data_IF_014421297356
#
_entry.id   IF_014421297356
#
_cell.length_a   1.000
_cell.length_b   1.000
_cell.length_c   1.000
_cell.angle_alpha   90.00
_cell.angle_beta   90.00
_cell.angle_gamma   90.00
#
_symmetry.space_group_name_H-M   'P 1'
#
loop_
_entity.id
_entity.type
_entity.pdbx_description
1 polymer ?
#
# COMPACT_ATOMS: atom_id res chain seq x y z
N UNK A 1 18.78 16.20 7.99
CA UNK A 1 18.38 16.06 5.96
C UNK A 1 17.23 15.74 5.16
N UNK A 2 16.05 15.08 5.75
CA UNK A 2 14.73 14.53 4.55
C UNK A 2 13.92 16.04 4.85
N UNK A 3 13.93 16.69 5.72
CA UNK A 3 12.91 17.65 6.29
C UNK A 3 12.93 18.77 4.31
N UNK A 4 13.99 18.95 3.76
CA UNK A 4 14.58 19.99 2.79
C UNK A 4 14.32 19.34 1.45
N UNK A 5 14.17 18.06 1.14
CA UNK A 5 14.06 17.63 -0.36
C UNK A 5 12.14 17.86 -0.94
N UNK A 6 12.28 18.47 -1.28
CA UNK A 6 11.21 18.65 -2.65
C UNK A 6 11.09 17.03 -3.30
N UNK A 7 10.19 16.02 -2.70
CA UNK A 7 10.24 14.89 -3.20
C UNK A 7 8.91 15.23 -4.04
N UNK A 8 9.94 14.77 -5.76
CA UNK A 8 9.07 14.78 -6.68
C UNK A 8 7.79 13.38 -6.43
N UNK A 9 6.60 13.75 -6.58
CA UNK A 9 6.00 12.03 -6.51
C UNK A 9 6.46 11.27 -8.13
N UNK A 10 6.62 11.48 -9.07
CA UNK A 10 6.94 10.88 -9.80
C UNK A 10 8.22 9.97 -9.95
N UNK A 11 9.33 10.62 -9.14
CA UNK A 11 10.88 10.28 -8.68
C UNK A 11 10.48 8.78 -7.85
N UNK A 12 9.53 9.37 -6.58
CA UNK A 12 9.33 7.97 -5.91
C UNK A 12 8.33 7.24 -6.39
N UNK A 13 7.51 7.13 -7.24
CA UNK A 13 6.90 6.23 -7.88
C UNK A 13 7.74 5.82 -9.12
N UNK A 14 8.62 6.34 -9.60
CA UNK A 14 9.03 5.18 -10.86
C UNK A 14 10.21 4.72 -10.37
N UNK A 15 11.21 5.31 -9.47
CA UNK A 15 12.51 4.38 -9.13
C UNK A 15 11.94 3.73 -7.77
N UNK A 16 11.22 4.20 -7.15
CA UNK A 16 10.63 3.45 -5.81
C UNK A 16 9.36 2.37 -5.48
N UNK A 17 7.98 3.19 -5.32
CA UNK A 17 6.82 2.78 -5.56
C UNK A 17 7.05 1.69 -6.42
N UNK A 18 7.25 1.54 -7.94
CA UNK A 18 6.48 0.86 -9.23
C UNK A 18 7.70 -0.66 -8.98
N UNK A 19 8.92 -0.35 -8.39
CA UNK A 19 9.50 -1.70 -8.65
C UNK A 19 9.07 -2.56 -7.15
N UNK A 20 8.98 -1.80 -5.82
CA UNK A 20 8.61 -2.55 -5.17
C UNK A 20 7.40 -3.11 -5.13
N UNK A 21 6.39 -2.52 -5.35
CA UNK A 21 5.13 -3.66 -5.52
C UNK A 21 4.89 -4.37 -6.83
N UNK A 22 5.85 -4.16 -7.63
CA UNK A 22 6.25 -5.05 -8.72
C UNK A 22 6.94 -6.46 -8.55
N UNK A 23 7.72 -6.73 -7.44
CA UNK A 23 8.15 -7.49 -6.89
C UNK A 23 7.33 -7.77 -5.44
N UNK A 24 7.21 -6.84 -4.59
CA UNK A 24 5.75 -7.69 -3.82
C UNK A 24 4.46 -8.80 -4.61
N UNK A 25 4.08 -8.08 -5.50
CA UNK A 25 3.02 -8.73 -6.46
C UNK A 25 3.05 -9.98 -7.03
N UNK A 26 4.91 -9.91 -7.35
CA UNK A 26 5.38 -11.31 -7.97
C UNK A 26 5.62 -12.48 -6.91
N UNK A 27 6.03 -12.09 -5.58
CA UNK A 27 6.26 -12.61 -4.45
C UNK A 27 4.95 -13.42 -3.95
N UNK A 28 4.14 -12.80 -4.12
CA UNK A 28 2.54 -13.44 -3.71
C UNK A 28 2.06 -14.06 -4.74
N UNK A 29 2.15 -13.71 -5.47
CA UNK A 29 1.79 -15.11 -6.54
C UNK A 29 2.91 -16.97 -6.64
N UNK A 30 3.77 -16.44 -6.03
CA UNK A 30 4.49 -17.66 -5.81
C UNK A 30 4.19 -18.35 -4.41
N UNK A 31 3.79 -17.86 -3.33
CA UNK A 31 3.36 -18.08 -1.96
C UNK A 31 2.14 -18.33 -1.76
N UNK A 32 1.14 -17.37 -2.56
CA UNK A 32 -0.30 -18.00 -2.26
C UNK A 32 -0.66 -19.10 -3.17
N UNK A 33 -1.32 -19.81 -2.40
CA UNK A 33 -1.98 -20.94 -3.28
C UNK A 33 -3.11 -20.74 -3.83
N UNK A 34 -3.55 -21.09 -5.21
CA UNK A 34 -5.09 -20.36 -5.80
C UNK A 34 -6.28 -20.91 -4.56
N UNK A 35 -5.86 -21.70 -3.94
CA UNK A 35 -7.36 -21.91 -3.11
C UNK A 35 -7.16 -21.04 -1.82
N UNK A 36 -5.91 -20.83 -1.22
CA UNK A 36 -5.50 -20.11 -0.18
C UNK A 36 -6.00 -18.72 -0.10
N UNK A 37 -6.36 -18.16 -1.47
CA UNK A 37 -6.59 -17.14 -1.20
C UNK A 37 -8.02 -16.02 -1.65
N UNK A 38 -8.04 -15.21 -0.93
CA UNK A 38 -9.42 -14.52 -0.36
C UNK A 38 -10.38 -14.80 -1.34
N UNK A 39 -10.00 -14.08 -2.83
CA UNK A 39 -10.81 -14.29 -4.25
C UNK A 39 -10.67 -15.09 -4.49
N UNK A 40 -10.53 -16.78 -4.68
CA UNK A 40 -9.77 -17.57 -5.25
C UNK A 40 -9.85 -17.82 -7.30
N UNK A 41 -8.61 -16.62 -7.22
CA UNK A 41 -8.21 -16.00 -8.33
C UNK A 41 -6.85 -16.80 -8.51
N UNK A 42 -6.91 -17.31 -9.80
CA UNK A 42 -5.96 -17.77 -10.41
C UNK A 42 -4.42 -16.87 -10.61
N UNK A 43 -3.41 -17.30 -10.20
CA UNK A 43 -1.74 -16.89 -10.15
C UNK A 43 -1.58 -15.62 -11.02
N UNK A 44 -1.73 -15.57 -11.94
CA UNK A 44 -1.54 -14.38 -13.15
C UNK A 44 -2.80 -13.53 -12.66
N UNK A 45 -4.22 -13.49 -12.31
CA UNK A 45 -4.76 -12.38 -12.19
C UNK A 45 -4.67 -11.94 -10.55
N UNK A 46 -4.34 -12.80 -9.71
CA UNK A 46 -3.67 -12.00 -8.50
C UNK A 46 -2.13 -11.39 -8.68
N UNK A 47 -1.41 -11.18 -9.65
CA UNK A 47 -0.60 -10.50 -10.13
C UNK A 47 -0.86 -8.89 -10.19
N UNK A 48 -1.94 -9.02 -11.46
CA UNK A 48 -2.83 -7.65 -11.72
C UNK A 48 -3.17 -7.13 -10.35
N UNK A 49 -4.15 -7.87 -9.63
CA UNK A 49 -4.61 -7.42 -8.63
C UNK A 49 -4.17 -6.62 -7.80
N UNK A 50 -2.93 -7.74 -6.99
CA UNK A 50 -2.31 -7.23 -6.35
C UNK A 50 -1.54 -5.51 -6.04
N UNK A 51 -0.89 -5.38 -7.20
CA UNK A 51 0.58 -4.97 -8.09
C UNK A 51 -0.99 -3.35 -8.28
N UNK A 52 -1.88 -3.55 -8.88
CA UNK A 52 -2.51 -2.33 -9.28
C UNK A 52 -3.12 -1.81 -8.20
N UNK A 53 -3.76 -2.91 -7.53
CA UNK A 53 -4.77 -2.48 -6.60
C UNK A 53 -3.48 -1.54 -5.45
N UNK A 54 -2.14 -2.20 -5.14
CA UNK A 54 -1.47 -0.99 -4.32
C UNK A 54 -1.05 0.10 -4.78
N UNK A 55 -0.83 -0.17 -6.03
CA UNK A 55 -0.16 0.99 -6.59
C UNK A 55 -1.02 2.19 -6.59
N UNK A 56 -2.82 1.90 -7.05
CA UNK A 56 -4.27 2.51 -7.11
C UNK A 56 -3.99 3.19 -5.39
N UNK A 57 -4.06 2.23 -4.51
CA UNK A 57 -4.44 1.97 -2.81
C UNK A 57 -3.74 3.53 -2.78
N UNK A 58 -2.33 3.73 -2.69
CA UNK A 58 -1.39 5.24 -2.15
C UNK A 58 -1.43 5.85 -3.08
N UNK A 59 -1.87 5.90 -4.29
CA UNK A 59 -2.65 7.31 -5.00
C UNK A 59 -3.73 7.75 -4.39
N UNK A 60 -4.93 6.83 -4.14
CA UNK A 60 -5.69 7.68 -3.17
C UNK A 60 -5.60 7.71 -2.28
N UNK A 61 -5.01 6.92 -1.82
CA UNK A 61 -4.24 7.32 0.34
C UNK A 61 -3.76 8.79 0.25
N UNK A 62 -3.06 8.94 -0.71
CA UNK A 62 -2.23 9.41 -0.32
C UNK A 62 -2.73 11.44 -0.78
N UNK A 63 -3.73 10.90 -1.88
CA UNK A 63 -4.59 12.39 -2.34
C UNK A 63 -5.79 12.74 -1.07
N UNK A 64 -6.36 11.55 -0.73
CA UNK A 64 -7.22 11.67 0.63
C UNK A 64 -6.52 12.06 1.87
N UNK A 65 -5.03 11.80 2.42
CA UNK A 65 -4.32 12.17 3.51
C UNK A 65 -3.73 13.32 3.39
N UNK A 66 -3.47 14.09 1.91
CA UNK A 66 -3.20 15.58 1.88
C UNK A 66 -4.28 16.28 1.47
N UNK A 67 -5.52 16.06 1.26
CA UNK A 67 -6.99 16.61 1.31
C UNK A 67 -7.04 16.88 2.97
N UNK A 68 -7.25 15.87 4.07
CA UNK A 68 -7.16 16.23 4.95
C UNK A 68 -6.02 16.97 6.13
N UNK A 69 -4.90 17.01 5.86
CA UNK A 69 -3.69 17.90 6.29
C UNK A 69 -3.98 19.33 6.81
N UNK A 70 -5.24 19.54 6.11
CA UNK A 70 -4.94 21.37 6.37
C UNK A 70 -6.16 21.27 7.81
N UNK A 71 -7.31 20.31 7.42
CA UNK A 71 -7.92 20.35 8.89
C UNK A 71 -7.17 20.03 10.11
N UNK A 72 -5.88 19.59 10.23
CA UNK A 72 -5.21 19.18 11.54
C UNK A 72 -4.33 19.97 11.35
N UNK A 73 -4.14 21.40 10.38
CA UNK A 73 -3.20 22.65 10.95
C UNK A 73 -1.72 22.31 10.38
N UNK A 74 -1.43 20.62 9.19
CA UNK A 74 -0.75 20.32 8.38
C UNK A 74 -0.48 20.81 7.02
N UNK A 75 0.98 20.84 6.51
CA UNK A 75 1.47 20.59 5.37
C UNK A 75 0.39 20.41 4.79
N UNK A 76 -0.66 20.34 3.49
CA UNK A 76 -1.30 19.63 2.28
C UNK A 76 -0.58 20.13 1.56
N UNK A 77 0.24 18.94 1.22
CA UNK A 77 1.28 18.71 0.33
C UNK A 77 1.25 17.04 -0.40
N UNK A 78 0.60 17.09 -1.41
CA UNK A 78 0.51 15.69 -1.88
C UNK A 78 1.60 14.89 -1.91
N UNK A 79 3.07 15.70 -3.29
CA UNK A 79 4.35 14.85 -2.68
C UNK A 79 4.92 14.75 -1.36
N UNK A 80 4.98 15.07 -0.07
CA UNK A 80 5.23 14.72 1.02
C UNK A 80 4.63 13.94 1.66
N UNK A 81 2.85 13.58 1.32
CA UNK A 81 2.28 12.75 1.86
C UNK A 81 2.53 11.28 1.01
N UNK A 82 2.70 11.22 -0.21
CA UNK A 82 3.24 10.25 -0.70
C UNK A 82 4.37 9.90 -0.38
N UNK A 83 5.42 10.36 -0.54
CA UNK A 83 6.68 9.97 -0.29
C UNK A 83 6.56 9.36 0.97
N UNK A 84 5.90 9.91 2.37
CA UNK A 84 5.54 10.06 3.80
C UNK A 84 5.10 8.02 3.53
N UNK A 85 3.90 8.01 2.94
CA UNK A 85 3.27 7.20 2.84
C UNK A 85 4.51 5.84 2.06
N UNK A 86 5.18 6.11 0.87
CA UNK A 86 5.64 5.13 0.13
C UNK A 86 7.07 4.75 1.14
N UNK A 87 7.86 5.65 1.98
CA UNK A 87 9.17 5.13 2.67
C UNK A 87 8.61 4.17 4.01
N UNK A 88 7.16 5.20 4.62
CA UNK A 88 6.20 4.17 5.81
C UNK A 88 6.19 3.10 5.31
N UNK A 89 6.03 2.37 4.22
CA UNK A 89 5.44 0.53 3.63
C UNK A 89 7.09 0.34 3.42
N UNK A 90 8.32 0.48 3.18
CA UNK A 90 9.32 -0.38 3.51
C UNK A 90 9.53 -1.44 4.50
N UNK A 91 9.00 -1.55 5.95
CA UNK A 91 9.19 -2.63 6.52
C UNK A 91 8.82 -3.54 6.26
N UNK A 92 6.85 -3.62 5.86
CA UNK A 92 6.46 -4.03 5.50
C UNK A 92 6.53 -5.11 4.23
N UNK A 93 7.51 -3.90 3.04
CA UNK A 93 7.79 -4.94 2.17
C UNK A 93 9.23 -5.96 2.55
N UNK A 94 10.01 -5.44 3.70
CA UNK A 94 11.25 -6.27 3.49
C UNK A 94 10.58 -7.14 4.28
N UNK A 95 9.58 -7.37 5.23
CA UNK A 95 8.41 -8.35 5.90
C UNK A 95 8.45 -9.27 5.16
N UNK A 96 7.48 -8.87 3.68
CA UNK A 96 6.80 -9.48 3.01
C UNK A 96 8.17 -10.40 2.29
N UNK A 97 9.19 -10.29 1.61
CA UNK A 97 10.31 -10.70 0.91
C UNK A 97 11.20 -11.59 1.72
N UNK A 98 10.93 -11.25 3.34
CA UNK A 98 11.31 -12.36 4.45
C UNK A 98 10.06 -13.52 4.57
N UNK A 99 9.07 -13.21 4.76
CA UNK A 99 7.85 -14.16 4.47
C UNK A 99 7.71 -14.59 3.07
N UNK A 100 8.37 -14.82 1.81
CA UNK A 100 8.10 -15.31 1.11
C UNK A 100 9.51 -16.95 1.24
N UNK A 101 10.38 -16.33 2.11
CA UNK A 101 11.17 -17.28 2.17
C UNK A 101 10.33 -18.87 2.87
N UNK A 102 10.00 -18.86 4.09
CA UNK A 102 9.25 -19.92 4.67
C UNK A 102 7.99 -19.00 5.47
N UNK A 103 7.23 -19.92 5.44
CA UNK A 103 5.75 -19.74 6.35
C UNK A 103 6.00 -19.01 7.85
N UNK A 104 7.14 -19.86 8.43
CA UNK A 104 7.22 -18.92 10.09
C UNK A 104 7.72 -17.72 10.24
N UNK A 105 7.80 -17.49 8.90
CA UNK A 105 8.25 -15.90 8.67
C UNK A 105 7.23 -14.87 8.72
N UNK A 106 6.10 -15.71 8.42
CA UNK A 106 4.99 -14.56 8.19
C UNK A 106 4.58 -13.74 9.58
N UNK A 107 5.47 -13.85 10.58
CA UNK A 107 5.18 -13.02 11.77
C UNK A 107 5.70 -11.64 11.58
N UNK A 108 7.19 -11.99 10.71
CA UNK A 108 7.68 -10.77 10.34
C UNK A 108 6.38 -9.78 9.61
N UNK A 109 5.88 -10.13 8.62
CA UNK A 109 4.53 -9.17 8.72
C UNK A 109 3.96 -8.12 9.76
N UNK A 110 3.49 -9.10 10.62
CA UNK A 110 3.05 -7.96 11.67
C UNK A 110 4.24 -7.48 11.84
N UNK A 111 5.11 -7.72 12.19
CA UNK A 111 6.09 -6.51 12.86
C UNK A 111 6.70 -5.71 11.60
N UNK A 112 6.22 -5.84 10.50
CA UNK A 112 6.87 -4.75 9.58
C UNK A 112 5.42 -4.01 9.68
N UNK A 113 4.18 -4.24 9.52
CA UNK A 113 3.05 -3.37 9.66
C UNK A 113 3.07 -2.77 11.13
N UNK A 114 3.86 -2.97 11.94
CA UNK A 114 3.61 -2.35 13.27
C UNK A 114 4.64 -1.25 12.85
N UNK A 115 5.98 -1.66 12.57
CA UNK A 115 7.15 -0.76 12.60
C UNK A 115 6.71 0.20 11.29
N UNK A 116 6.06 0.19 10.62
CA UNK A 116 5.19 0.84 9.31
C UNK A 116 4.12 2.10 10.28
N UNK A 117 3.83 1.38 10.99
CA UNK A 117 2.59 2.81 11.42
C UNK A 117 3.79 3.53 12.71
N UNK A 118 4.87 2.91 13.26
CA UNK A 118 5.62 4.08 13.83
C UNK A 118 6.11 4.90 12.89
N UNK A 119 6.74 4.80 11.69
CA UNK A 119 7.52 5.26 10.48
C UNK A 119 6.83 6.45 10.21
N UNK A 120 5.25 5.89 10.21
CA UNK A 120 4.25 6.88 9.92
C UNK A 120 3.98 8.02 10.47
N UNK A 121 3.62 7.38 11.58
CA UNK A 121 3.37 8.87 13.06
C UNK A 121 4.65 9.54 12.65
N UNK A 122 5.78 8.81 13.13
CA UNK A 122 7.00 9.69 13.21
C UNK A 122 6.86 10.84 11.81
N UNK A 123 7.25 10.14 10.64
CA UNK A 123 6.91 11.27 9.82
C UNK A 123 6.02 12.03 9.31
N UNK A 124 4.57 11.77 9.60
CA UNK A 124 3.88 13.49 10.06
C UNK A 124 4.53 14.04 10.55
N UNK A 125 5.16 14.13 11.52
CA UNK A 125 5.66 14.99 12.48
C UNK A 125 6.73 15.78 11.85
N UNK A 126 7.66 15.50 11.06
CA UNK A 126 8.97 15.65 10.31
C UNK A 126 8.66 16.43 8.81
N UNK A 127 7.58 15.90 8.22
CA UNK A 127 7.42 16.24 6.98
C UNK A 127 6.21 17.07 6.33
N UNK A 128 4.94 16.49 7.27
CA UNK A 128 3.58 17.78 7.52
C UNK A 128 3.69 18.26 8.21
N UNK A 129 4.81 18.63 9.34
CA UNK A 129 4.94 19.81 10.14
C UNK A 129 3.74 19.22 11.14
N UNK A 130 2.84 18.23 11.32
CA UNK A 130 1.72 18.44 12.61
C UNK A 130 2.24 18.63 13.94
N UNK A 131 1.70 19.31 14.54
CA UNK A 131 2.15 19.13 16.21
C UNK A 131 1.49 18.17 17.04
N UNK A 132 2.77 18.08 17.65
CA UNK A 132 2.76 16.77 18.87
C UNK A 132 1.37 16.37 19.29
N UNK A 133 0.27 17.71 19.37
CA UNK A 133 -0.85 17.35 20.29
C UNK A 133 -1.93 16.88 19.41
N UNK A 134 -1.90 16.99 18.11
CA UNK A 134 -2.58 16.28 17.15
C UNK A 134 -2.39 15.36 16.27
N UNK A 135 -1.01 15.47 16.11
CA UNK A 135 -0.13 14.17 15.50
C UNK A 135 -0.83 12.96 15.76
N UNK A 136 -1.17 12.32 17.14
CA UNK A 136 -1.92 11.20 17.27
C UNK A 136 -3.17 10.43 16.29
N UNK A 137 -4.34 11.77 16.57
CA UNK A 137 -5.56 11.92 15.79
C UNK A 137 -5.36 11.91 14.91
N UNK A 138 -4.22 12.60 13.72
CA UNK A 138 -4.33 12.56 12.44
C UNK A 138 -3.63 11.44 11.84
N UNK A 139 -2.88 10.03 13.11
CA UNK A 139 -1.89 9.49 12.16
C UNK A 139 -2.98 8.40 12.28
N UNK A 140 -3.50 8.47 13.47
CA UNK A 140 -4.64 6.87 12.94
C UNK A 140 -5.88 7.13 12.21
N UNK A 141 -5.70 8.39 11.50
CA UNK A 141 -7.19 8.70 10.78
C UNK A 141 -6.76 8.18 9.16
N UNK A 142 -5.96 8.96 9.46
CA UNK A 142 -4.77 8.98 7.99
C UNK A 142 -4.11 7.25 7.85
N UNK A 143 -3.65 6.50 8.72
CA UNK A 143 -4.07 4.74 8.64
C UNK A 143 -4.88 4.59 8.44
N UNK A 144 -6.34 4.72 8.60
CA UNK A 144 -7.48 4.15 8.51
C UNK A 144 -7.82 4.42 6.95
N UNK A 145 -7.91 5.89 6.40
CA UNK A 145 -7.90 6.38 5.33
C UNK A 145 -6.90 5.34 4.28
N UNK A 146 -5.56 4.86 4.34
CA UNK A 146 -4.99 4.23 3.82
C UNK A 146 -5.34 2.64 3.76
N UNK A 147 -5.34 2.01 5.17
CA UNK A 147 -5.69 0.62 5.22
C UNK A 147 -7.76 0.77 4.05
N UNK A 148 -8.39 1.70 4.22
CA UNK A 148 -9.74 2.01 3.59
C UNK A 148 -9.27 1.97 1.70
N UNK A 149 -8.48 2.90 1.59
CA UNK A 149 -7.99 3.09 0.18
C UNK A 149 -7.48 1.66 -0.10
N UNK A 150 -6.69 1.18 -0.08
CA UNK A 150 -6.02 -0.40 -0.54
C UNK A 150 -6.97 -1.50 -0.29
N UNK A 151 -7.63 -1.50 0.66
CA UNK A 151 -8.65 -2.85 0.47
C UNK A 151 -10.22 -2.21 -0.43
N UNK A 152 -9.84 -0.80 -0.92
CA UNK A 152 -11.26 -0.38 -1.73
C UNK A 152 -10.33 -0.40 -2.87
N UNK A 153 -8.98 -0.47 -3.44
CA UNK A 153 -8.75 -0.82 -4.59
C UNK A 153 -8.39 -1.68 -4.97
N UNK A 154 -8.07 -2.99 -3.83
CA UNK A 154 -7.72 -4.18 -4.25
C UNK A 154 -9.30 -4.87 -4.86
N UNK A 155 -10.25 -4.53 -3.79
CA UNK A 155 -11.64 -5.44 -4.12
C UNK A 155 -11.88 -4.82 -5.03
N UNK A 156 -11.95 -3.62 -6.15
CA UNK A 156 -12.28 -2.70 -6.92
C UNK A 156 -11.90 -3.96 -8.46
N UNK A 157 -10.55 -4.16 -8.03
CA UNK A 157 -9.75 -4.97 -9.11
C UNK A 157 -10.29 -6.12 -9.09
N UNK A 158 -9.95 -7.06 -8.05
CA UNK A 158 -10.58 -8.65 -7.52
C UNK A 158 -11.82 -8.76 -8.32
N UNK A 159 -12.84 -7.39 -8.54
CA UNK A 159 -14.01 -8.07 -8.88
C UNK A 159 -14.06 -7.78 -10.24
N UNK A 160 -13.33 -7.03 -11.11
CA UNK A 160 -12.85 -7.07 -12.29
C UNK A 160 -12.50 -8.41 -12.84
N UNK A 161 -11.31 -8.39 -12.11
CA UNK A 161 -10.71 -9.99 -12.46
C UNK A 161 -11.81 -10.90 -12.47
N UNK A 162 -12.85 -11.39 -11.09
CA UNK A 162 -13.47 -12.29 -11.57
C UNK A 162 -14.29 -12.36 -12.39
N UNK A 163 -15.04 -10.93 -12.76
CA UNK A 163 -16.19 -10.86 -14.15
C UNK A 163 -15.04 -11.57 -15.47
N UNK A 164 -13.89 -11.46 -15.65
CA UNK A 164 -13.43 -11.51 -16.83
C UNK A 164 -13.22 -13.09 -16.76
N UNK A 165 -12.77 -13.91 -15.57
CA UNK A 165 -12.43 -14.93 -15.24
C UNK A 165 -14.10 -15.95 -15.26
N UNK A 166 -14.56 -15.32 -15.14
CA UNK A 166 -16.07 -16.34 -15.02
C UNK A 166 -16.46 -16.47 -17.30
N UNK A 167 -16.31 -15.35 -17.21
CA UNK A 167 -16.73 -15.43 -18.99
C UNK A 167 -15.92 -16.12 -19.83
N UNK A 168 -14.57 -16.16 -19.07
CA UNK A 168 -13.55 -17.44 -20.00
C UNK A 168 -14.19 -19.04 -19.87
N UNK A 169 -14.42 -19.06 -18.52
CA UNK A 169 -14.74 -20.70 -18.25
C UNK A 169 -15.88 -20.48 -18.80
N UNK A 170 -16.82 -20.06 -19.14
CA UNK A 170 -18.49 -19.97 -19.96
C UNK A 170 -17.88 -20.42 -20.89
N UNK A 171 -17.52 -19.70 -21.86
CA UNK A 171 -16.78 -19.70 -23.28
C UNK A 171 -16.43 -21.40 -23.48
N UNK A 172 -15.29 -21.75 -22.92
CA UNK A 172 -14.47 -23.02 -22.88
C UNK A 172 -15.67 -23.88 -22.37
N UNK A 173 -16.81 -23.85 -22.07
CA UNK A 173 -17.44 -24.83 -21.37
C UNK A 173 -18.35 -25.33 -23.07
N UNK A 174 -18.94 -23.83 -23.89
CA UNK A 174 -19.80 -23.70 -24.58
C UNK A 174 -19.17 -24.59 -25.89
#
# INVERSE_FOLDING_TARGET
MIADKDFSWKEVTIYFTIPLFFIISFAGVLTVEPDENFFHLPANWLFFVNFSGAVSGIFIASYLVAAMAPRFKAVSSFHKTFALISFSYLPVFFASLISTVHEIFQLFNFIGLVYMVFLFWRGTGILLGIPSYKQAGFSIIALLVLFAARVVSASFFAAIALTITGDITDVLNS
#
